data_IF_607882045024
#
_entry.id   IF_607882045024
#
_cell.length_a   1.000
_cell.length_b   1.000
_cell.length_c   1.000
_cell.angle_alpha   90.00
_cell.angle_beta   90.00
_cell.angle_gamma   90.00
#
_symmetry.space_group_name_H-M   'P 1'
#
loop_
_entity.id
_entity.type
_entity.pdbx_description
1 polymer ?
#
# COMPACT_ATOMS: atom_id res chain seq x y z
N UNK A 1 31.99 27.23 -14.75
CA UNK A 1 31.06 26.94 -13.94
C UNK A 1 30.49 28.22 -13.89
N UNK A 2 29.21 28.49 -14.42
CA UNK A 2 28.84 30.30 -14.54
C UNK A 2 28.03 30.23 -13.34
N UNK A 3 27.96 31.60 -12.93
CA UNK A 3 27.49 31.59 -11.36
C UNK A 3 26.23 31.91 -11.03
N UNK A 4 25.56 30.92 -11.03
CA UNK A 4 24.06 31.29 -10.34
C UNK A 4 23.39 32.27 -9.45
N UNK A 5 24.40 32.70 -8.82
CA UNK A 5 23.91 34.12 -7.62
C UNK A 5 23.81 35.25 -8.60
N UNK A 6 24.18 35.48 -9.61
CA UNK A 6 23.44 36.45 -10.27
C UNK A 6 22.42 36.73 -11.02
N UNK A 7 21.80 35.12 -11.59
CA UNK A 7 20.12 35.34 -11.81
C UNK A 7 19.40 35.38 -10.65
N UNK A 8 19.54 34.81 -8.96
CA UNK A 8 18.87 35.18 -8.19
C UNK A 8 18.25 36.39 -7.44
N UNK A 9 19.23 37.70 -7.61
CA UNK A 9 19.49 38.72 -7.63
C UNK A 9 19.00 39.59 -8.26
N UNK A 10 18.74 39.50 -9.84
CA UNK A 10 17.70 40.33 -10.67
C UNK A 10 16.77 39.77 -10.24
N UNK A 11 16.05 38.60 -10.66
CA UNK A 11 15.02 38.72 -10.21
C UNK A 11 14.18 38.90 -8.64
N UNK A 12 14.85 39.40 -7.68
CA UNK A 12 14.72 39.49 -6.73
C UNK A 12 14.21 40.81 -7.01
N UNK A 13 15.09 41.66 -7.80
CA UNK A 13 14.95 43.40 -8.12
C UNK A 13 14.20 43.41 -9.12
N UNK A 14 13.65 42.87 -10.31
CA UNK A 14 12.43 42.19 -10.68
C UNK A 14 11.05 42.88 -10.14
N UNK A 15 10.92 42.16 -9.12
CA UNK A 15 10.05 41.84 -7.95
C UNK A 15 9.69 42.90 -7.39
N UNK A 16 10.70 43.80 -7.25
CA UNK A 16 10.75 44.97 -5.93
C UNK A 16 10.39 46.06 -7.10
N UNK A 17 11.12 46.70 -8.14
CA UNK A 17 10.80 47.60 -8.95
C UNK A 17 9.47 47.41 -9.99
N UNK A 18 9.20 46.16 -10.01
CA UNK A 18 7.72 45.99 -11.16
C UNK A 18 6.62 45.46 -10.86
N UNK A 19 5.89 46.26 -10.45
CA UNK A 19 4.36 45.57 -9.95
C UNK A 19 3.63 44.69 -10.89
N UNK A 20 3.82 44.50 -12.02
CA UNK A 20 3.30 44.26 -13.53
C UNK A 20 3.81 42.65 -12.97
N UNK A 21 5.40 42.86 -12.94
CA UNK A 21 5.72 41.49 -12.95
C UNK A 21 5.34 40.40 -11.85
N UNK A 22 5.10 41.10 -10.47
CA UNK A 22 4.94 40.38 -9.53
C UNK A 22 3.24 39.83 -9.33
N UNK A 23 2.65 40.41 -10.28
CA UNK A 23 1.22 39.58 -10.63
C UNK A 23 1.47 38.83 -11.62
N UNK A 24 2.40 39.04 -12.09
CA UNK A 24 2.68 37.38 -13.47
C UNK A 24 3.36 36.46 -12.73
N UNK A 25 4.03 36.83 -11.93
CA UNK A 25 4.60 35.69 -11.22
C UNK A 25 3.87 34.61 -10.08
N UNK A 26 3.07 35.55 -9.42
CA UNK A 26 1.63 35.26 -8.53
C UNK A 26 1.10 34.41 -9.56
N UNK A 27 0.73 34.81 -10.45
CA UNK A 27 -0.33 34.31 -11.82
C UNK A 27 0.31 32.72 -11.82
N UNK A 28 1.24 32.76 -12.11
CA UNK A 28 2.78 31.57 -12.84
C UNK A 28 2.54 30.39 -11.77
N UNK A 29 2.73 30.92 -10.38
CA UNK A 29 2.72 30.18 -9.23
C UNK A 29 1.12 29.41 -8.73
N UNK A 30 0.87 30.19 -8.84
CA UNK A 30 -0.90 30.15 -8.54
C UNK A 30 -1.53 28.61 -9.29
N UNK A 31 -1.00 29.14 -10.74
CA UNK A 31 -1.52 28.10 -11.88
C UNK A 31 -0.85 26.78 -12.10
N UNK A 32 0.09 26.63 -11.55
CA UNK A 32 1.15 25.66 -11.65
C UNK A 32 0.77 24.98 -10.45
N UNK A 33 0.72 25.83 -8.98
CA UNK A 33 0.09 24.79 -7.49
C UNK A 33 -1.27 24.35 -7.60
N UNK A 34 -2.29 24.80 -8.60
CA UNK A 34 -3.30 24.38 -8.91
C UNK A 34 -3.72 23.28 -9.85
N UNK A 35 -2.45 23.42 -11.30
CA UNK A 35 -2.15 22.29 -11.60
C UNK A 35 -1.68 20.78 -11.47
N UNK A 36 -1.14 20.95 -10.13
CA UNK A 36 -0.66 20.16 -9.46
C UNK A 36 -1.34 19.20 -8.62
N UNK A 37 -2.20 20.14 -8.01
CA UNK A 37 -3.02 19.52 -6.85
C UNK A 37 -3.82 19.07 -7.84
N UNK A 38 -5.31 19.56 -8.80
CA UNK A 38 -5.44 18.36 -9.89
C UNK A 38 -4.90 16.94 -9.91
N UNK A 39 -3.64 17.13 -10.15
CA UNK A 39 -3.13 16.18 -10.67
C UNK A 39 -2.92 15.29 -9.70
N UNK A 40 -2.70 15.26 -8.61
CA UNK A 40 -2.62 14.69 -7.03
C UNK A 40 -4.32 14.06 -6.72
N UNK A 41 -5.14 14.29 -7.05
CA UNK A 41 -6.41 14.51 -6.84
C UNK A 41 -6.56 13.67 -7.76
N UNK A 42 -6.75 13.51 -8.91
CA UNK A 42 -7.12 12.40 -9.99
C UNK A 42 -6.43 11.29 -9.65
N UNK A 43 -5.42 11.01 -9.34
CA UNK A 43 -4.18 9.49 -9.04
C UNK A 43 -5.02 9.23 -7.83
N UNK A 44 -5.65 9.61 -6.97
CA UNK A 44 -6.01 10.01 -5.35
C UNK A 44 -7.47 9.12 -5.67
N UNK A 45 -8.27 9.80 -6.60
CA UNK A 45 -9.62 8.97 -7.29
C UNK A 45 -9.54 7.81 -7.51
N UNK A 46 -8.21 8.09 -8.91
CA UNK A 46 -8.29 6.62 -9.58
C UNK A 46 -8.05 5.43 -8.47
N UNK A 47 -6.90 5.49 -7.84
CA UNK A 47 -6.39 4.78 -6.96
C UNK A 47 -7.75 3.87 -5.80
N UNK A 48 -8.18 4.74 -5.58
CA UNK A 48 -9.31 4.23 -4.57
C UNK A 48 -10.28 3.72 -5.09
N UNK A 49 -10.74 4.16 -6.34
CA UNK A 49 -11.72 3.09 -7.14
C UNK A 49 -11.29 1.60 -7.49
N UNK A 50 -10.00 1.76 -7.70
CA UNK A 50 -9.24 0.19 -8.15
C UNK A 50 -8.97 -0.99 -6.69
N UNK A 51 -9.24 0.01 -5.45
CA UNK A 51 -9.11 -0.96 -4.12
C UNK A 51 -10.78 -1.22 -4.45
N UNK A 52 -11.64 -0.54 -4.73
CA UNK A 52 -12.97 -1.06 -4.44
C UNK A 52 -13.47 -2.52 -5.39
N UNK A 53 -12.96 -2.54 -6.20
CA UNK A 53 -13.19 -3.17 -7.30
C UNK A 53 -13.73 -4.84 -7.11
N UNK A 54 -12.83 -5.22 -6.28
CA UNK A 54 -12.89 -6.72 -5.83
C UNK A 54 -13.36 -6.80 -3.83
N UNK A 55 -13.86 -7.06 -3.57
CA UNK A 55 -14.50 -7.40 -2.17
C UNK A 55 -13.54 -8.73 -1.57
N UNK A 56 -13.18 -8.14 -0.70
CA UNK A 56 -12.06 -9.49 0.17
C UNK A 56 -13.07 -10.99 0.40
N UNK A 57 -14.56 -10.78 0.26
CA UNK A 57 -15.18 -12.38 0.03
C UNK A 57 -15.17 -12.67 -1.29
N UNK A 58 -14.71 -12.39 -2.14
CA UNK A 58 -14.51 -12.93 -3.78
C UNK A 58 -13.34 -13.20 -3.78
N UNK A 59 -11.93 -13.34 -2.96
CA UNK A 59 -11.22 -14.15 -2.92
C UNK A 59 -11.25 -15.85 -2.01
N UNK A 60 -11.48 -16.56 -2.59
CA UNK A 60 -11.07 -17.88 -1.96
C UNK A 60 -9.66 -17.96 -2.07
N UNK A 61 -9.03 -18.32 -0.11
CA UNK A 61 -7.85 -18.82 0.10
C UNK A 61 -8.03 -19.88 0.52
N UNK A 62 -6.73 -20.58 0.09
CA UNK A 62 -6.57 -21.79 0.78
C UNK A 62 -5.41 -22.45 0.68
N UNK A 63 -4.85 -23.87 1.85
CA UNK A 63 -3.93 -24.27 2.00
C UNK A 63 -2.75 -23.17 2.28
N UNK A 64 -3.10 -22.05 3.02
CA UNK A 64 -2.47 -20.98 3.64
C UNK A 64 -1.80 -21.42 5.14
N UNK A 65 -0.10 -21.20 5.09
CA UNK A 65 1.05 -21.71 5.51
C UNK A 65 1.44 -20.53 6.60
N UNK A 66 1.77 -20.33 7.68
CA UNK A 66 2.63 -19.67 8.34
C UNK A 66 4.03 -20.53 8.78
N UNK A 67 5.11 -19.55 8.06
CA UNK A 67 6.38 -20.61 8.55
C UNK A 67 7.62 -19.38 9.02
N UNK A 68 8.19 -20.04 10.19
CA UNK A 68 9.14 -18.87 10.52
C UNK A 68 10.60 -19.44 9.71
N UNK A 69 10.90 -18.18 8.86
CA UNK A 69 12.23 -18.46 7.94
C UNK A 69 13.52 -17.26 8.45
N UNK A 70 14.35 -18.08 9.40
CA UNK A 70 15.38 -17.19 9.85
C UNK A 70 14.82 -16.00 10.59
N UNK A 71 14.89 -14.79 10.44
CA UNK A 71 14.56 -13.71 11.16
C UNK A 71 12.86 -13.34 10.79
N UNK A 72 12.91 -13.55 9.70
CA UNK A 72 11.13 -13.46 8.84
C UNK A 72 10.04 -14.62 9.30
N UNK A 73 8.81 -14.20 9.25
CA UNK A 73 7.66 -15.38 8.89
C UNK A 73 7.08 -15.16 7.74
N UNK A 74 6.98 -15.73 6.74
CA UNK A 74 6.36 -16.36 5.54
C UNK A 74 5.25 -17.18 5.66
N UNK A 75 4.15 -16.28 4.91
CA UNK A 75 2.65 -16.88 4.48
C UNK A 75 2.89 -17.05 3.00
N UNK A 76 2.25 -18.32 2.79
CA UNK A 76 2.36 -18.69 1.66
C UNK A 76 0.87 -19.69 1.66
N UNK A 77 0.14 -19.61 0.18
CA UNK A 77 -1.20 -20.35 0.11
C UNK A 77 -1.04 -20.39 -1.42
N UNK A 78 -2.64 -20.60 -1.54
CA UNK A 78 -3.10 -20.49 -3.07
C UNK A 78 -4.72 -19.64 -2.74
N UNK A 79 -4.81 -18.71 -3.65
CA UNK A 79 -5.94 -17.78 -4.04
C UNK A 79 -6.63 -17.92 -4.89
N UNK A 80 -7.51 -18.04 -5.21
CA UNK A 80 -8.73 -18.45 -6.34
C UNK A 80 -9.56 -16.88 -6.07
N UNK A 81 -9.40 -15.93 -7.39
CA UNK A 81 -9.89 -14.93 -7.76
C UNK A 81 -11.43 -15.25 -8.45
N UNK A 82 -12.74 -14.90 -7.65
CA UNK A 82 -14.05 -15.30 -7.95
C UNK A 82 -14.71 -14.21 -8.31
N UNK A 83 -14.05 -13.02 -8.48
CA UNK A 83 -14.52 -11.58 -9.06
C UNK A 83 -14.44 -11.22 -10.88
N UNK A 84 -14.63 -10.71 -11.16
CA UNK A 84 -14.72 -10.14 -12.25
C UNK A 84 -13.70 -9.87 -13.12
N UNK A 85 -12.89 -9.00 -12.23
CA UNK A 85 -12.02 -8.42 -12.13
C UNK A 85 -10.80 -8.86 -11.79
N UNK A 86 -9.39 -8.55 -12.76
CA UNK A 86 -7.93 -9.38 -12.58
C UNK A 86 -7.31 -8.41 -11.05
N UNK A 87 -7.57 -9.38 -10.57
CA UNK A 87 -6.26 -9.09 -8.97
C UNK A 87 -5.05 -8.63 -9.19
N UNK A 88 -4.85 -7.80 -8.87
CA UNK A 88 -3.19 -7.60 -9.48
C UNK A 88 -2.61 -7.47 -7.67
N UNK A 89 -3.09 -7.49 -6.51
CA UNK A 89 -2.23 -7.73 -5.40
C UNK A 89 -3.19 -7.25 -4.00
N UNK A 90 -2.89 -7.85 -3.29
CA UNK A 90 -4.19 -7.74 -1.94
C UNK A 90 -2.87 -7.46 -0.73
N UNK A 91 -3.75 -7.37 0.63
CA UNK A 91 -2.96 -6.91 1.46
C UNK A 91 -3.23 -7.59 2.43
N UNK A 92 -2.74 -8.80 3.53
CA UNK A 92 -3.14 -9.38 4.28
C UNK A 92 -2.86 -9.36 6.08
N UNK A 93 -3.85 -9.10 6.87
CA UNK A 93 -3.25 -9.21 8.46
C UNK A 93 -3.05 -10.46 8.70
N UNK A 94 -1.77 -10.45 9.68
CA UNK A 94 -1.38 -12.26 10.30
C UNK A 94 -2.01 -11.73 11.64
N UNK A 95 -2.12 -12.34 12.49
CA UNK A 95 -2.38 -12.34 13.79
C UNK A 95 -2.01 -13.93 14.65
N UNK A 96 -1.01 -13.63 15.42
CA UNK A 96 0.19 -14.94 15.69
C UNK A 96 -0.59 -14.83 17.84
N UNK A 97 -1.05 -15.58 17.89
CA UNK A 97 -1.64 -15.66 19.30
C UNK A 97 -0.83 -17.43 20.08
N UNK A 98 -0.54 -16.77 21.39
CA UNK A 98 -0.29 -17.71 22.28
C UNK A 98 -1.11 -18.25 23.05
N UNK A 99 -1.63 -19.33 22.92
CA UNK A 99 -2.78 -20.17 23.23
C UNK A 99 -2.46 -21.26 24.60
N UNK A 100 -3.24 -20.99 25.56
CA UNK A 100 -3.24 -21.94 27.22
C UNK A 100 -4.00 -23.43 26.82
N UNK A 101 -5.46 -22.42 26.72
CA UNK A 101 -6.03 -23.28 26.34
C UNK A 101 -7.07 -22.70 24.81
N UNK A 102 -8.31 -23.66 24.48
CA UNK A 102 -8.87 -23.33 23.28
C UNK A 102 -9.66 -21.56 23.45
N UNK A 103 -10.02 -21.24 24.84
CA UNK A 103 -10.78 -19.98 25.03
C UNK A 103 -9.42 -18.84 25.72
N UNK A 104 -7.96 -19.61 25.53
CA UNK A 104 -7.44 -18.55 26.58
C UNK A 104 -6.02 -18.41 25.56
N UNK A 105 -6.57 -17.33 24.56
CA UNK A 105 -5.46 -16.76 23.35
C UNK A 105 -4.90 -15.48 23.70
N UNK A 106 -3.80 -15.19 23.63
CA UNK A 106 -2.90 -13.66 24.02
C UNK A 106 -2.57 -13.16 22.82
N UNK A 107 -2.78 -12.24 21.92
CA UNK A 107 -2.38 -11.86 20.99
C UNK A 107 -0.96 -11.42 21.30
N UNK A 108 0.21 -11.89 20.58
CA UNK A 108 1.78 -11.74 20.80
C UNK A 108 2.12 -11.03 19.35
N UNK A 109 1.80 -11.25 18.82
CA UNK A 109 2.32 -10.37 17.16
C UNK A 109 1.18 -10.15 16.16
N UNK A 110 1.05 -9.00 15.78
CA UNK A 110 0.13 -8.81 14.22
C UNK A 110 0.76 -7.37 13.87
N UNK A 111 0.75 -7.92 12.33
CA UNK A 111 1.46 -7.77 11.05
C UNK A 111 0.55 -7.12 9.93
N UNK A 112 0.60 -6.56 9.26
CA UNK A 112 -0.35 -6.11 7.53
C UNK A 112 1.23 -7.01 6.93
N UNK A 113 0.79 -7.83 6.25
CA UNK A 113 1.83 -8.16 4.92
C UNK A 113 1.51 -7.81 3.44
N UNK A 114 1.96 -7.55 2.66
CA UNK A 114 1.44 -7.44 1.45
C UNK A 114 2.10 -8.17 0.51
N UNK A 115 0.83 -8.80 -0.48
CA UNK A 115 1.20 -10.17 -1.42
C UNK A 115 0.96 -9.70 -2.97
N UNK A 116 2.20 -9.63 -3.30
CA UNK A 116 1.76 -9.04 -5.04
C UNK A 116 1.54 -10.27 -6.00
N UNK A 117 0.59 -10.61 -6.35
CA UNK A 117 0.34 -11.84 -7.20
C UNK A 117 -1.02 -11.16 -8.06
N UNK A 118 -0.99 -11.54 -9.60
CA UNK A 118 -1.95 -11.38 -10.54
C UNK A 118 -2.71 -12.22 -10.57
N UNK A 119 -3.82 -12.15 -10.76
CA UNK A 119 -4.71 -13.30 -10.58
C UNK A 119 -6.04 -12.71 -11.40
N UNK A 120 -5.94 -13.47 -12.32
CA UNK A 120 -7.48 -13.31 -13.61
C UNK A 120 -8.36 -14.06 -13.03
N UNK A 121 -10.22 -13.33 -13.56
CA UNK A 121 -10.77 -13.76 -12.91
C UNK A 121 -10.92 -15.34 -12.98
N UNK A 122 -11.92 -15.96 -12.03
CA UNK A 122 -11.81 -17.47 -12.22
C UNK A 122 -10.46 -18.47 -11.84
N UNK A 123 -9.57 -17.87 -12.22
CA UNK A 123 -8.31 -18.65 -11.59
C UNK A 123 -7.42 -19.04 -10.19
N UNK A 124 -6.67 -19.87 -10.12
CA UNK A 124 -6.36 -20.16 -8.92
C UNK A 124 -4.69 -19.66 -8.92
N UNK A 125 -4.16 -19.21 -8.11
CA UNK A 125 -2.77 -18.76 -8.00
C UNK A 125 -2.24 -19.22 -6.86
N UNK A 126 -1.20 -19.21 -6.83
CA UNK A 126 -0.04 -19.82 -5.99
C UNK A 126 -0.08 -17.82 -5.44
N UNK A 127 0.15 -18.28 -3.77
CA UNK A 127 1.15 -16.43 -3.69
C UNK A 127 1.83 -17.01 -2.11
N UNK A 128 2.96 -15.92 -2.39
CA UNK A 128 4.11 -15.67 -0.84
C UNK A 128 4.25 -14.22 -0.60
N UNK A 129 3.72 -14.12 0.55
CA UNK A 129 3.90 -12.88 1.24
C UNK A 129 5.24 -13.46 2.42
N UNK A 130 6.14 -11.65 2.96
CA UNK A 130 6.90 -12.14 4.31
C UNK A 130 6.08 -10.96 5.33
N UNK A 131 6.13 -11.73 6.54
CA UNK A 131 5.52 -11.14 7.62
C UNK A 131 6.69 -10.74 8.23
N UNK A 132 6.62 -9.44 9.02
CA UNK A 132 7.84 -8.64 10.20
C UNK A 132 7.27 -9.30 11.43
N UNK A 133 7.29 -9.89 12.10
CA UNK A 133 6.93 -9.98 13.36
C UNK A 133 8.16 -9.54 14.31
N UNK A 134 8.81 -8.64 14.42
CA UNK A 134 9.91 -7.97 15.39
C UNK A 134 9.18 -8.39 17.42
N UNK A 135 10.30 -8.85 17.79
CA UNK A 135 10.16 -8.57 19.34
C UNK A 135 9.01 -9.87 19.73
N UNK A 136 8.27 -10.43 19.21
CA UNK A 136 7.22 -11.43 19.45
C UNK A 136 7.73 -12.44 20.28
N UNK A 137 7.39 -12.29 21.61
CA UNK A 137 7.84 -13.26 23.02
C UNK A 137 7.99 -15.07 22.19
N UNK A 138 8.53 -15.71 22.51
CA UNK A 138 8.25 -17.06 22.05
C UNK A 138 7.37 -17.71 23.00
N UNK A 139 6.20 -18.25 22.00
CA UNK A 139 4.86 -18.65 22.34
C UNK A 139 5.12 -20.15 22.57
N UNK A 140 4.37 -20.69 24.20
CA UNK A 140 3.73 -21.93 24.74
C UNK A 140 3.54 -22.57 23.38
N UNK A 141 2.33 -22.06 22.92
CA UNK A 141 1.71 -22.87 22.03
C UNK A 141 1.15 -21.83 21.12
N UNK A 142 1.63 -21.99 19.42
CA UNK A 142 1.53 -21.02 18.56
C UNK A 142 0.09 -21.05 18.07
N UNK A 143 -0.83 -20.11 17.71
CA UNK A 143 -1.93 -20.26 17.41
C UNK A 143 -1.31 -19.32 16.01
N UNK A 144 -2.04 -19.50 15.09
CA UNK A 144 -2.27 -17.72 14.20
C UNK A 144 -3.30 -17.73 13.14
N UNK A 145 -4.10 -16.62 12.69
CA UNK A 145 -4.95 -16.60 12.11
C UNK A 145 -4.61 -15.44 11.18
N UNK A 146 -5.53 -14.91 9.67
CA UNK A 146 -5.48 -14.18 8.78
C UNK A 146 -6.50 -13.53 8.40
N UNK A 147 -6.49 -12.83 7.91
CA UNK A 147 -7.29 -11.69 7.18
C UNK A 147 -7.17 -10.99 6.19
N UNK A 148 -7.89 -10.38 5.05
CA UNK A 148 -8.06 -9.92 4.03
C UNK A 148 -8.25 -8.53 4.04
N UNK A 149 -7.43 -7.61 4.50
CA UNK A 149 -7.67 -6.23 4.81
C UNK A 149 -8.23 -5.43 3.34
N UNK A 150 -7.21 -5.69 2.11
CA UNK A 150 -7.25 -4.50 1.14
C UNK A 150 -7.06 -5.14 -0.14
N UNK A 151 -7.29 -5.06 -1.37
CA UNK A 151 -7.69 -5.37 -2.68
C UNK A 151 -6.94 -4.68 -3.92
N UNK A 152 -6.73 -4.61 -4.49
CA UNK A 152 -6.32 -3.87 -5.63
C UNK A 152 -6.39 -4.91 -7.29
N UNK A 153 -7.22 -4.14 -7.87
CA UNK A 153 -7.57 -4.47 -9.09
C UNK A 153 -6.48 -4.41 -10.06
N UNK A 154 -6.25 -5.40 -11.03
CA UNK A 154 -5.24 -4.45 -12.28
C UNK A 154 -5.80 -3.46 -13.08
N UNK A 155 -5.43 -2.56 -13.57
CA UNK A 155 -5.50 -1.43 -14.70
C UNK A 155 -6.41 -2.14 -15.59
N UNK A 156 -7.72 -1.46 -16.04
CA UNK A 156 -8.14 -2.06 -17.29
C UNK A 156 -7.45 -1.43 -18.81
#
# INVERSE_FOLDING_TARGET
>A
MADCTHCGVLFIWLLINFPGFRVVVLLAVFGLGLSIFVLIRSSKVEQEKSHSLIAASQLDLSNVTLKQSYSLWEVAGTVRNNSPYTLHDFRMKVTVQDCHDVSDCVVIGEENTFVCVTVPPSQLRAFKGEVLLDNMPKPKKLSWSYQIVETTAADQ
#
